data_IF_863734404578
#
_entry.id   IF_863734404578
#
_cell.length_a   1.000
_cell.length_b   1.000
_cell.length_c   1.000
_cell.angle_alpha   90.00
_cell.angle_beta   90.00
_cell.angle_gamma   90.00
#
_symmetry.space_group_name_H-M   'P 1'
#
loop_
_entity.id
_entity.type
_entity.pdbx_description
1 polymer ?
#
# COMPACT_ATOMS: atom_id res chain seq x y z
N UNK A 1 -5.62 -25.74 -27.58
CA UNK A 1 -5.98 -24.50 -28.19
C UNK A 1 -4.31 -23.71 -28.53
N UNK A 2 -4.67 -23.19 -29.35
CA UNK A 2 -2.99 -22.03 -29.80
C UNK A 2 -3.51 -20.60 -29.45
N UNK A 3 -2.74 -20.00 -28.34
CA UNK A 3 -3.28 -18.86 -28.23
C UNK A 3 -3.07 -17.58 -29.19
N UNK A 4 -3.79 -16.58 -29.54
CA UNK A 4 -3.73 -16.02 -30.36
C UNK A 4 -2.85 -14.35 -29.61
N UNK A 5 -2.35 -13.69 -30.57
CA UNK A 5 -1.60 -12.19 -30.09
C UNK A 5 -2.47 -11.49 -30.34
N UNK A 6 -3.63 -11.24 -30.98
CA UNK A 6 -4.78 -9.95 -31.54
C UNK A 6 -5.69 -10.46 -30.06
N UNK A 7 -5.83 -11.43 -29.82
CA UNK A 7 -6.71 -11.81 -28.52
C UNK A 7 -6.16 -11.10 -27.46
N UNK A 8 -4.84 -11.98 -27.37
CA UNK A 8 -3.88 -11.05 -25.78
C UNK A 8 -3.77 -9.54 -25.78
N UNK A 9 -3.45 -8.44 -27.11
CA UNK A 9 -4.31 -7.58 -26.94
C UNK A 9 -5.17 -6.51 -26.61
N UNK A 10 -6.21 -7.45 -27.44
CA UNK A 10 -7.72 -7.24 -26.78
C UNK A 10 -8.01 -7.04 -25.57
N UNK A 11 -7.75 -8.20 -24.63
CA UNK A 11 -7.78 -8.65 -23.57
C UNK A 11 -6.73 -7.39 -23.07
N UNK A 12 -5.25 -6.86 -23.10
CA UNK A 12 -4.96 -6.00 -22.66
C UNK A 12 -5.61 -4.68 -22.61
N UNK A 13 -6.35 -4.13 -24.10
CA UNK A 13 -6.99 -2.67 -23.91
C UNK A 13 -7.94 -2.77 -22.67
N UNK A 14 -8.87 -3.75 -22.80
CA UNK A 14 -10.22 -3.59 -22.24
C UNK A 14 -9.32 -4.24 -20.93
N UNK A 15 -9.18 -4.89 -20.27
CA UNK A 15 -8.88 -5.35 -18.78
C UNK A 15 -7.52 -5.45 -18.59
N UNK A 16 -6.45 -5.24 -19.37
CA UNK A 16 -5.07 -4.74 -18.67
C UNK A 16 -4.57 -4.64 -17.83
N UNK A 17 -5.05 -3.63 -16.94
CA UNK A 17 -5.34 -2.92 -15.97
C UNK A 17 -5.25 -4.42 -14.53
N UNK A 18 -6.48 -5.01 -15.02
CA UNK A 18 -6.56 -6.37 -13.98
C UNK A 18 -6.11 -7.73 -14.74
N UNK A 19 -4.98 -7.61 -15.59
CA UNK A 19 -4.78 -8.73 -16.15
C UNK A 19 -5.28 -9.77 -16.39
N UNK A 20 -6.29 -9.42 -17.36
CA UNK A 20 -7.53 -10.56 -18.34
C UNK A 20 -6.10 -11.05 -19.45
N UNK A 21 -5.41 -10.51 -19.86
CA UNK A 21 -4.67 -10.79 -20.76
C UNK A 21 -3.68 -11.84 -20.92
N UNK A 22 -3.25 -11.69 -19.01
CA UNK A 22 -2.40 -12.76 -18.32
C UNK A 22 -2.80 -14.10 -18.13
N UNK A 23 -4.74 -13.69 -17.52
CA UNK A 23 -5.16 -14.82 -17.47
C UNK A 23 -5.34 -15.88 -18.56
N UNK A 24 -5.91 -15.26 -20.14
CA UNK A 24 -5.86 -16.15 -20.75
C UNK A 24 -5.00 -16.62 -21.85
N UNK A 25 -3.69 -15.99 -20.95
CA UNK A 25 -2.07 -16.61 -21.31
C UNK A 25 -1.62 -17.64 -20.02
N UNK A 26 -2.61 -17.81 -19.57
CA UNK A 26 -2.66 -19.34 -18.09
C UNK A 26 -1.30 -18.90 -17.27
N UNK A 27 -1.06 -17.13 -16.92
CA UNK A 27 -0.70 -16.66 -15.92
C UNK A 27 -0.72 -16.59 -14.58
N UNK A 28 -1.32 -17.38 -14.07
CA UNK A 28 -2.49 -17.28 -12.61
C UNK A 28 -1.53 -16.13 -11.94
N UNK A 29 -0.55 -16.12 -11.55
CA UNK A 29 0.57 -15.39 -10.81
C UNK A 29 0.94 -14.39 -10.90
N UNK A 30 1.02 -13.91 -12.73
CA UNK A 30 1.09 -12.29 -12.90
C UNK A 30 -0.61 -12.00 -13.21
N UNK A 31 -1.56 -12.87 -12.94
CA UNK A 31 -3.19 -12.12 -13.03
C UNK A 31 -3.28 -11.67 -11.80
N UNK A 32 -2.76 -12.51 -10.49
CA UNK A 32 -3.06 -11.73 -9.54
C UNK A 32 -2.06 -10.57 -8.61
N UNK A 33 -1.04 -10.85 -9.61
CA UNK A 33 -0.09 -9.59 -9.63
C UNK A 33 -0.92 -8.24 -9.66
N UNK A 34 -0.94 -8.48 -11.01
CA UNK A 34 -1.98 -7.41 -11.64
C UNK A 34 -2.85 -6.79 -11.28
N UNK A 35 -4.13 -7.98 -10.91
CA UNK A 35 -5.23 -7.17 -9.77
C UNK A 35 -4.76 -6.63 -8.54
N UNK A 36 -3.75 -6.86 -7.93
CA UNK A 36 -3.36 -6.75 -6.31
C UNK A 36 -2.73 -5.27 -6.49
N UNK A 37 -2.15 -4.66 -7.65
CA UNK A 37 -1.33 -3.92 -8.10
C UNK A 37 -1.39 -2.88 -9.15
N UNK A 38 -3.13 -3.28 -9.24
CA UNK A 38 -3.29 -2.05 -10.91
C UNK A 38 -2.99 -2.07 -11.54
N UNK A 39 -2.34 -3.35 -12.27
CA UNK A 39 -1.45 -3.26 -13.29
C UNK A 39 0.01 -3.24 -13.45
N UNK A 40 0.26 -3.83 -12.02
CA UNK A 40 1.94 -3.24 -11.89
C UNK A 40 2.41 -2.14 -11.91
N UNK A 41 1.43 -1.22 -11.27
CA UNK A 41 1.53 -0.19 -11.05
C UNK A 41 1.76 1.17 -12.23
N UNK A 42 0.67 0.46 -13.07
CA UNK A 42 0.58 0.83 -14.25
C UNK A 42 2.11 0.90 -15.21
N UNK A 43 3.18 0.48 -14.62
CA UNK A 43 4.85 0.51 -15.12
C UNK A 43 4.34 -1.22 -15.65
N UNK A 44 3.81 -1.93 -15.38
CA UNK A 44 3.79 -3.10 -15.61
C UNK A 44 3.06 -3.25 -16.93
N UNK A 45 1.52 -2.68 -17.06
CA UNK A 45 0.54 -2.41 -17.77
C UNK A 45 1.23 -2.20 -19.32
N UNK A 46 2.33 -0.96 -19.09
CA UNK A 46 3.16 -0.69 -20.39
C UNK A 46 4.16 -1.35 -20.68
N UNK A 47 4.99 -2.10 -19.47
CA UNK A 47 5.74 -3.54 -20.40
C UNK A 47 5.28 -4.38 -21.36
N UNK A 48 3.88 -4.61 -20.75
CA UNK A 48 3.14 -5.59 -21.36
C UNK A 48 2.88 -5.76 -22.48
N UNK A 49 2.34 -4.62 -23.13
CA UNK A 49 2.32 -3.95 -24.99
C UNK A 49 4.02 -4.76 -24.99
N UNK A 50 5.08 -4.34 -25.19
CA UNK A 50 6.43 -4.89 -25.47
C UNK A 50 6.14 -6.83 -25.36
N UNK A 51 5.95 -7.33 -24.33
CA UNK A 51 6.03 -8.06 -24.07
C UNK A 51 4.73 -9.36 -24.16
N UNK A 52 3.68 -8.93 -24.69
CA UNK A 52 2.90 -9.89 -25.00
C UNK A 52 2.92 -11.03 -26.15
N UNK A 53 3.83 -10.58 -27.17
CA UNK A 53 4.28 -11.63 -28.15
C UNK A 53 4.63 -12.85 -27.64
N UNK A 54 6.02 -12.29 -26.65
CA UNK A 54 6.92 -13.19 -26.24
C UNK A 54 5.61 -14.11 -25.27
N UNK A 55 5.07 -13.56 -24.22
CA UNK A 55 3.92 -14.38 -23.88
C UNK A 55 3.37 -15.01 -24.55
N UNK A 56 2.61 -15.03 -25.52
CA UNK A 56 1.82 -15.94 -26.64
C UNK A 56 3.02 -17.23 -27.06
N UNK A 57 4.19 -16.83 -27.43
CA UNK A 57 5.14 -17.61 -27.57
C UNK A 57 5.16 -19.05 -26.41
N UNK A 58 5.39 -18.10 -25.53
CA UNK A 58 5.65 -19.10 -24.07
C UNK A 58 4.22 -19.84 -23.47
N UNK A 59 3.18 -19.30 -24.10
CA UNK A 59 2.01 -20.22 -23.96
C UNK A 59 1.60 -21.06 -24.95
N UNK A 60 1.95 -21.31 -26.11
CA UNK A 60 1.70 -21.89 -27.17
C UNK A 60 3.12 -22.96 -26.89
N UNK A 61 4.21 -22.91 -26.34
CA UNK A 61 5.22 -23.87 -26.34
C UNK A 61 4.85 -25.39 -25.68
N UNK A 62 5.08 -26.22 -26.02
CA UNK A 62 4.68 -27.65 -26.06
C UNK A 62 5.68 -27.84 -24.62
N UNK A 63 4.77 -28.83 -23.31
CA UNK A 63 5.29 -29.38 -22.15
C UNK A 63 6.46 -29.85 -22.22
N UNK A 64 6.80 -30.74 -23.27
CA UNK A 64 8.10 -31.40 -23.00
C UNK A 64 9.31 -30.13 -23.80
N UNK A 65 9.19 -29.03 -24.59
CA UNK A 65 9.83 -28.55 -24.92
C UNK A 65 10.40 -27.48 -23.68
N UNK A 66 9.29 -27.57 -22.75
CA UNK A 66 9.43 -26.24 -21.37
C UNK A 66 10.04 -27.17 -20.13
N UNK A 67 10.23 -28.62 -20.23
CA UNK A 67 10.78 -29.25 -19.40
C UNK A 67 12.02 -29.71 -20.08
N UNK A 68 12.57 -29.88 -21.01
CA UNK A 68 13.92 -29.64 -21.27
C UNK A 68 14.92 -28.38 -21.63
N UNK A 69 13.80 -27.12 -21.81
CA UNK A 69 14.44 -25.85 -21.20
C UNK A 69 14.65 -25.70 -19.96
N UNK A 70 14.43 -26.31 -18.99
CA UNK A 70 14.22 -26.28 -17.46
C UNK A 70 15.34 -27.22 -17.26
N UNK A 71 15.64 -28.44 -17.66
CA UNK A 71 16.37 -29.31 -17.33
C UNK A 71 17.97 -29.13 -17.78
N UNK A 72 17.66 -27.99 -18.53
CA UNK A 72 19.29 -27.49 -19.39
C UNK A 72 19.69 -26.33 -18.79
N UNK A 73 18.79 -25.90 -17.65
CA UNK A 73 19.34 -24.36 -17.08
C UNK A 73 19.61 -24.84 -15.95
N UNK A 74 21.42 -24.25 -15.30
CA UNK A 74 22.27 -24.59 -14.63
C UNK A 74 22.17 -23.93 -13.21
N UNK A 75 21.92 -22.80 -13.85
CA UNK A 75 21.40 -21.13 -12.86
C UNK A 75 20.91 -20.12 -13.78
N UNK A 76 19.69 -19.30 -13.01
CA UNK A 76 18.97 -18.52 -14.03
C UNK A 76 20.05 -17.30 -13.35
N UNK A 77 19.88 -16.33 -14.30
CA UNK A 77 20.24 -15.35 -14.09
C UNK A 77 19.97 -14.90 -13.19
N UNK A 78 20.35 -14.38 -12.52
CA UNK A 78 19.49 -12.94 -11.35
C UNK A 78 19.09 -11.79 -12.61
N UNK A 79 17.82 -11.42 -12.68
CA UNK A 79 16.80 -10.28 -13.18
C UNK A 79 16.94 -9.34 -12.22
N UNK A 80 17.28 -8.28 -12.50
CA UNK A 80 17.41 -6.75 -11.43
C UNK A 80 16.19 -6.55 -11.39
N UNK A 81 15.18 -6.52 -12.48
CA UNK A 81 14.09 -6.11 -12.46
C UNK A 81 12.98 -6.73 -11.47
N UNK A 82 13.24 -8.11 -11.81
CA UNK A 82 12.11 -9.07 -10.69
C UNK A 82 12.69 -8.57 -9.25
N UNK A 83 14.16 -8.48 -9.12
CA UNK A 83 14.82 -8.60 -7.65
C UNK A 83 13.96 -7.00 -7.11
N UNK A 84 13.90 -5.30 -8.03
CA UNK A 84 13.62 -4.91 -7.76
C UNK A 84 11.66 -4.84 -7.36
N UNK A 85 11.15 -5.77 -8.74
CA UNK A 85 9.81 -5.75 -8.33
C UNK A 85 9.49 -6.79 -7.30
N UNK A 86 9.99 -7.50 -6.62
CA UNK A 86 10.20 -8.45 -5.26
C UNK A 86 10.37 -7.48 -3.85
N UNK A 87 11.14 -6.27 -4.25
CA UNK A 87 11.43 -5.58 -3.19
C UNK A 87 9.89 -4.49 -3.34
N UNK A 88 9.53 -4.27 -4.14
CA UNK A 88 8.96 -3.41 -4.24
C UNK A 88 6.98 -3.39 -3.74
N UNK A 89 7.19 -4.88 -4.14
CA UNK A 89 5.23 -5.80 -4.12
C UNK A 89 5.28 -5.88 -2.40
N UNK A 90 6.61 -6.34 -2.30
CA UNK A 90 6.40 -6.86 -0.66
C UNK A 90 6.44 -5.66 0.53
N UNK A 91 7.25 -4.50 0.23
CA UNK A 91 7.01 -3.70 0.89
C UNK A 91 5.53 -2.49 0.76
N UNK A 92 4.68 -2.69 -0.80
CA UNK A 92 3.59 -2.32 -0.92
C UNK A 92 2.68 -3.37 0.16
N UNK A 93 2.95 -4.40 0.15
CA UNK A 93 1.75 -5.79 0.73
C UNK A 93 2.17 -5.18 2.65
N UNK A 94 3.52 -4.68 2.58
CA UNK A 94 4.04 -4.31 4.28
C UNK A 94 3.05 -3.29 4.97
N UNK A 95 3.03 -2.06 3.79
CA UNK A 95 2.67 -0.78 3.74
C UNK A 95 0.54 -0.90 4.04
N UNK A 96 -0.23 -1.50 2.92
CA UNK A 96 -1.15 -2.20 3.08
C UNK A 96 -1.33 -2.55 4.46
N UNK A 97 -0.69 -4.03 4.94
CA UNK A 97 -0.54 -4.50 6.05
C UNK A 97 -0.74 -3.48 7.36
N UNK A 98 0.12 -2.00 7.10
CA UNK A 98 -0.06 -1.42 8.30
C UNK A 98 -1.00 -0.19 9.18
N UNK A 99 -1.64 -0.24 7.51
CA UNK A 99 -2.75 0.59 7.33
C UNK A 99 -3.85 -0.07 7.89
N UNK A 100 -4.23 -1.11 7.81
CA UNK A 100 -4.89 -2.50 7.79
C UNK A 100 -4.83 -3.02 9.09
N UNK A 101 -3.90 -3.40 9.37
CA UNK A 101 -4.27 -4.57 10.61
C UNK A 101 -2.89 -4.38 11.59
N UNK A 102 -2.55 -2.98 11.71
CA UNK A 102 -1.71 -2.59 12.81
C UNK A 102 -2.10 -2.79 14.30
N UNK A 103 -3.62 -2.50 14.51
CA UNK A 103 -4.32 -2.98 15.41
C UNK A 103 -4.51 -4.68 15.93
N UNK A 104 -4.25 -5.44 15.30
CA UNK A 104 -3.83 -6.86 15.27
C UNK A 104 -2.55 -7.10 16.41
N UNK A 105 -2.88 -8.05 17.97
CA UNK A 105 -1.59 -8.70 18.54
C UNK A 105 -0.63 -9.16 18.05
N UNK A 106 0.75 -8.89 18.11
CA UNK A 106 1.91 -9.44 17.22
C UNK A 106 2.38 -8.68 16.27
N UNK A 107 1.31 -7.75 15.54
CA UNK A 107 1.39 -7.02 14.15
C UNK A 107 2.57 -6.93 13.65
N UNK A 108 3.39 -6.76 14.75
CA UNK A 108 5.33 -6.34 13.48
C UNK A 108 5.81 -7.51 13.80
N UNK A 109 6.03 -8.48 14.60
CA UNK A 109 6.53 -10.28 14.51
C UNK A 109 5.65 -11.17 13.72
N UNK A 110 4.93 -11.14 13.64
CA UNK A 110 3.78 -12.14 12.50
C UNK A 110 3.11 -11.60 12.05
N UNK A 111 2.31 -10.81 11.99
CA UNK A 111 1.03 -9.91 10.31
C UNK A 111 2.46 -9.96 9.18
N UNK A 112 2.92 -8.56 10.03
CA UNK A 112 3.82 -7.71 9.06
C UNK A 112 4.89 -8.67 7.80
N UNK A 113 5.36 -9.52 8.36
CA UNK A 113 6.45 -10.22 7.82
C UNK A 113 5.80 -11.32 6.92
N UNK A 114 4.96 -11.84 7.71
CA UNK A 114 4.15 -12.55 6.78
C UNK A 114 2.90 -11.63 5.31
N UNK A 115 2.78 -10.71 5.54
CA UNK A 115 1.94 -9.69 4.35
C UNK A 115 2.73 -9.30 3.58
N UNK A 116 4.16 -9.12 3.89
CA UNK A 116 5.59 -8.56 3.37
C UNK A 116 5.96 -9.70 2.55
N UNK A 117 6.10 -10.63 2.92
CA UNK A 117 6.65 -12.34 2.77
C UNK A 117 5.63 -12.65 1.51
N UNK A 118 4.67 -13.10 1.95
CA UNK A 118 3.55 -12.97 0.51
C UNK A 118 3.80 -12.03 -0.63
N UNK A 119 3.56 -10.79 -0.36
CA UNK A 119 4.29 -10.30 -1.58
C UNK A 119 5.45 -10.06 -2.41
N UNK A 120 6.64 -10.64 -1.56
CA UNK A 120 8.12 -11.14 -2.81
C UNK A 120 7.58 -12.42 -2.99
N UNK A 121 6.85 -13.28 -2.12
CA UNK A 121 6.70 -14.52 -2.96
C UNK A 121 5.80 -14.50 -4.68
N UNK A 122 4.66 -13.76 -4.06
CA UNK A 122 3.48 -13.44 -5.65
C UNK A 122 4.89 -12.96 -6.49
N UNK A 123 5.59 -12.36 -6.63
CA UNK A 123 6.47 -11.79 -7.55
C UNK A 123 7.51 -12.94 -7.95
N UNK A 124 8.15 -13.37 -6.77
CA UNK A 124 9.21 -14.61 -7.21
C UNK A 124 8.10 -16.20 -7.90
N UNK A 125 6.96 -15.90 -8.18
CA UNK A 125 6.50 -16.77 -8.91
C UNK A 125 5.83 -16.69 -9.99
N UNK A 126 6.19 -15.39 -10.23
CA UNK A 126 5.61 -14.80 -11.87
C UNK A 126 7.03 -15.18 -13.03
N UNK A 127 5.96 -15.92 -13.92
CA UNK A 127 6.96 -16.21 -15.23
C UNK A 127 7.14 -18.21 -14.68
N UNK A 128 8.54 -18.14 -14.97
CA UNK A 128 8.65 -20.20 -15.17
C UNK A 128 9.75 -20.11 -14.05
N UNK A 129 10.05 -19.32 -13.46
CA UNK A 129 10.95 -19.44 -12.37
C UNK A 129 9.79 -19.33 -10.84
N UNK A 130 10.39 -20.32 -9.61
CA UNK A 130 9.80 -20.72 -8.17
C UNK A 130 10.37 -19.63 -7.69
N UNK A 131 10.23 -19.99 -5.97
CA UNK A 131 10.69 -19.54 -4.90
C UNK A 131 10.39 -20.97 -3.78
N UNK A 132 11.46 -20.99 -2.62
CA UNK A 132 10.59 -21.60 -1.50
C UNK A 132 9.92 -20.40 -0.34
N UNK A 133 9.15 -20.95 -0.40
CA UNK A 133 8.05 -20.41 0.53
C UNK A 133 8.87 -20.17 1.88
N UNK A 134 8.92 -21.55 2.36
CA UNK A 134 9.44 -21.49 3.63
C UNK A 134 11.12 -20.46 3.97
N UNK A 135 11.94 -20.62 3.34
CA UNK A 135 13.07 -19.75 3.23
C UNK A 135 12.30 -18.07 3.27
N UNK A 136 11.57 -17.84 2.32
CA UNK A 136 11.19 -16.48 2.17
C UNK A 136 10.42 -16.16 3.58
N UNK A 137 9.73 -17.09 4.08
CA UNK A 137 8.99 -16.74 4.91
C UNK A 137 10.03 -16.65 6.47
N UNK A 138 11.09 -17.74 6.73
CA UNK A 138 12.03 -17.48 7.41
C UNK A 138 13.25 -16.20 7.67
N UNK A 139 12.94 -15.54 6.93
CA UNK A 139 13.83 -14.65 6.28
C UNK A 139 13.60 -13.20 6.63
N UNK A 140 11.86 -13.22 6.55
CA UNK A 140 10.95 -12.12 6.97
C UNK A 140 10.76 -12.33 8.33
N UNK A 141 10.89 -13.48 9.10
CA UNK A 141 10.04 -13.64 10.27
C UNK A 141 11.45 -12.92 11.13
N UNK A 142 12.99 -13.29 10.68
CA UNK A 142 13.64 -13.51 11.26
C UNK A 142 14.40 -11.71 11.34
N UNK A 143 13.90 -10.87 10.17
CA UNK A 143 14.53 -9.67 10.25
C UNK A 143 13.68 -8.87 10.71
N UNK A 144 12.28 -9.03 11.16
CA UNK A 144 10.97 -8.15 11.69
C UNK A 144 11.35 -7.93 12.90
N UNK A 145 11.94 -8.61 13.81
CA UNK A 145 12.39 -7.83 15.40
C UNK A 145 13.53 -6.76 15.21
N UNK A 146 14.38 -7.08 14.04
CA UNK A 146 15.57 -6.39 14.10
C UNK A 146 14.36 -4.32 13.95
N UNK A 147 13.59 -4.83 13.75
CA UNK A 147 13.12 -3.44 12.97
C UNK A 147 12.17 -3.00 13.86
N UNK A 148 11.24 -3.74 15.17
CA UNK A 148 10.16 -4.21 15.75
C UNK A 148 9.92 -2.22 15.96
N UNK A 149 8.48 -1.76 15.84
CA UNK A 149 8.09 -0.60 16.11
C UNK A 149 8.02 0.36 14.99
N UNK A 150 9.28 0.21 13.60
CA UNK A 150 9.25 1.04 12.92
C UNK A 150 8.77 1.00 12.12
N UNK A 151 7.94 2.33 11.15
CA UNK A 151 7.04 2.41 10.09
C UNK A 151 8.04 1.86 9.03
N UNK A 152 9.35 1.85 9.16
CA UNK A 152 10.29 1.37 7.78
C UNK A 152 10.71 0.26 8.26
N UNK A 153 10.53 -0.86 9.19
CA UNK A 153 9.94 -2.03 8.84
C UNK A 153 9.92 -3.17 7.70
N UNK A 154 8.99 -2.56 6.90
CA UNK A 154 8.61 -3.28 5.61
C UNK A 154 9.67 -3.08 4.60
N UNK A 155 10.70 -2.68 4.22
CA UNK A 155 11.92 -2.38 3.69
C UNK A 155 12.52 -3.54 3.78
N UNK A 156 13.34 -3.27 4.97
CA UNK A 156 14.58 -4.18 5.21
C UNK A 156 14.03 -6.28 4.90
N UNK A 157 12.69 -6.25 6.18
CA UNK A 157 12.10 -7.43 5.57
C UNK A 157 11.52 -7.89 4.43
N UNK A 158 11.00 -6.89 3.45
CA UNK A 158 11.08 -7.53 1.58
C UNK A 158 12.43 -7.50 1.30
N UNK A 159 13.64 -7.21 1.54
CA UNK A 159 15.21 -6.85 1.09
C UNK A 159 15.37 -8.48 1.34
N UNK A 160 15.15 -8.79 2.68
CA UNK A 160 15.80 -9.84 3.26
C UNK A 160 14.88 -11.39 2.82
N UNK A 161 13.82 -11.33 2.43
CA UNK A 161 12.69 -11.86 1.91
C UNK A 161 12.93 -12.44 0.40
N UNK A 162 13.43 -11.31 -0.33
CA UNK A 162 13.87 -11.28 -2.23
C UNK A 162 14.90 -11.67 -2.11
N UNK A 163 16.01 -11.46 -1.21
CA UNK A 163 17.41 -12.19 -1.14
C UNK A 163 17.19 -14.12 -0.79
N UNK A 164 16.16 -14.03 -0.42
CA UNK A 164 16.28 -15.95 -0.34
C UNK A 164 14.86 -16.08 -1.24
N UNK A 165 14.68 -15.51 -1.81
CA UNK A 165 13.06 -16.15 -3.00
C UNK A 165 14.04 -16.21 -4.51
N UNK A 166 15.18 -16.04 -4.39
CA UNK A 166 15.82 -16.71 -5.82
C UNK A 166 16.12 -18.00 -5.55
N UNK A 167 14.98 -19.16 -5.91
CA UNK A 167 15.64 -20.41 -6.00
C UNK A 167 14.92 -21.79 -7.23
N UNK A 168 15.33 -22.55 -7.70
CA UNK A 168 14.60 -22.90 -9.10
C UNK A 168 14.02 -24.31 -8.19
N UNK A 169 12.66 -24.90 -8.22
CA UNK A 169 11.98 -25.68 -8.40
C UNK A 169 10.69 -26.18 -9.38
N UNK A 170 9.90 -26.42 -10.08
CA UNK A 170 8.25 -26.29 -10.48
C UNK A 170 7.35 -27.02 -9.66
N UNK A 171 6.21 -25.87 -9.64
CA UNK A 171 5.25 -26.60 -9.06
C UNK A 171 4.66 -26.29 -8.05
N UNK A 172 2.91 -25.57 -7.79
CA UNK A 172 2.32 -25.72 -6.72
C UNK A 172 2.50 -24.52 -5.26
N UNK A 173 2.24 -23.58 -5.41
CA UNK A 173 2.06 -22.84 -4.24
C UNK A 173 0.53 -21.97 -4.37
N UNK A 174 0.33 -22.12 -3.57
CA UNK A 174 -1.41 -21.18 -2.98
C UNK A 174 -1.63 -20.14 -3.36
N UNK A 175 -2.06 -19.85 -4.77
CA UNK A 175 -2.77 -18.77 -4.74
C UNK A 175 -3.75 -18.00 -3.95
N UNK A 176 -4.32 -19.03 -2.79
CA UNK A 176 -4.92 -18.58 -1.94
C UNK A 176 -4.34 -17.87 -0.75
N UNK A 177 -3.15 -17.75 -0.38
CA UNK A 177 -1.69 -17.28 0.37
C UNK A 177 -1.76 -15.89 0.07
N UNK A 178 -1.32 -15.84 -0.97
CA UNK A 178 -1.74 -14.10 -1.23
C UNK A 178 -2.25 -13.45 -1.42
N UNK A 179 -3.89 -13.97 -2.29
CA UNK A 179 -5.26 -13.12 -1.69
C UNK A 179 -5.55 -12.99 -0.68
N UNK A 180 -5.43 -13.73 0.33
CA UNK A 180 -5.74 -13.97 1.98
C UNK A 180 -5.05 -12.55 2.42
N UNK A 181 -4.34 -12.64 2.33
CA UNK A 181 -2.84 -11.54 3.03
C UNK A 181 -2.80 -10.10 2.37
N UNK A 182 -3.98 -10.02 1.52
CA UNK A 182 -4.51 -8.60 0.83
C UNK A 182 -5.81 -8.53 1.04
N UNK A 183 -6.29 -9.26 0.96
CA UNK A 183 -8.18 -9.53 0.70
C UNK A 183 -8.31 -8.61 2.58
N UNK A 184 -7.80 -9.76 3.46
CA UNK A 184 -8.26 -9.59 4.51
C UNK A 184 -7.64 -8.25 5.00
N UNK A 185 -6.33 -7.39 5.20
CA UNK A 185 -6.63 -5.77 5.45
C UNK A 185 -7.47 -5.37 4.72
N UNK A 186 -7.67 -5.55 3.09
CA UNK A 186 -8.57 -4.59 2.92
C UNK A 186 -9.74 -4.59 3.28
N UNK A 187 -10.93 -6.32 3.34
CA UNK A 187 -12.13 -6.18 3.98
C UNK A 187 -11.82 -5.49 5.10
N UNK A 188 -10.78 -5.56 6.36
CA UNK A 188 -10.92 -4.90 7.93
C UNK A 188 -11.04 -3.98 7.77
N UNK A 189 -10.40 -2.96 6.67
CA UNK A 189 -10.45 -1.66 6.42
C UNK A 189 -11.65 -0.95 6.09
N UNK A 190 -12.36 -1.94 5.06
CA UNK A 190 -14.06 -1.41 4.64
C UNK A 190 -14.72 -1.88 5.39
N UNK A 191 -14.58 -2.39 6.31
CA UNK A 191 -15.74 -3.12 7.36
C UNK A 191 -15.95 -2.47 8.88
N UNK A 192 -14.65 -2.60 8.96
CA UNK A 192 -13.82 -2.19 10.73
C UNK A 192 -14.19 -0.39 10.79
N UNK A 193 -13.66 0.26 9.90
CA UNK A 193 -13.10 1.16 10.01
C UNK A 193 -13.65 2.46 9.09
N UNK A 194 -14.86 2.25 8.07
CA UNK A 194 -14.93 3.34 7.33
C UNK A 194 -14.21 4.77 7.39
N UNK A 195 -14.64 5.06 8.03
CA UNK A 195 -14.25 6.84 8.08
C UNK A 195 -12.41 7.04 8.29
N UNK A 196 -11.68 5.81 8.85
CA UNK A 196 -10.34 6.33 8.94
C UNK A 196 -10.01 6.03 7.38
N UNK A 197 -10.11 5.13 7.22
CA UNK A 197 -9.88 4.47 5.92
C UNK A 197 -9.95 5.30 4.51
N UNK A 198 -11.23 6.29 4.87
CA UNK A 198 -11.61 6.68 3.68
C UNK A 198 -10.58 8.17 4.33
N UNK A 199 -10.60 8.92 5.10
CA UNK A 199 -9.23 10.27 5.67
C UNK A 199 -7.80 9.24 5.46
N UNK A 200 -7.35 7.71 6.02
CA UNK A 200 -6.12 7.47 5.29
C UNK A 200 -5.99 7.87 3.52
N UNK A 201 -7.04 7.39 3.08
CA UNK A 201 -7.35 7.05 1.31
C UNK A 201 -6.71 8.65 1.10
N UNK A 202 -7.83 9.33 1.70
CA UNK A 202 -7.43 11.17 1.23
C UNK A 202 -6.62 11.55 1.62
N UNK A 203 -5.72 11.22 2.53
CA UNK A 203 -4.28 11.85 2.79
C UNK A 203 -3.29 11.31 1.64
N UNK A 204 -3.52 10.20 1.92
CA UNK A 204 -2.77 9.37 0.56
C UNK A 204 -2.60 10.47 -1.02
N UNK A 205 -4.09 10.28 -0.77
CA UNK A 205 -3.92 10.59 -2.39
C UNK A 205 -3.90 12.73 -2.49
N UNK A 206 -4.04 13.43 -1.25
CA UNK A 206 -3.58 14.40 -1.30
C UNK A 206 -2.41 14.75 -1.04
N UNK A 207 -1.53 13.92 -0.48
CA UNK A 207 0.12 13.96 -0.58
C UNK A 207 0.79 13.35 -1.69
N UNK A 208 -0.20 12.56 -2.55
CA UNK A 208 0.13 12.33 -3.92
C UNK A 208 -0.25 13.28 -4.61
N UNK A 209 -1.03 14.12 -4.54
CA UNK A 209 -1.11 14.94 -5.85
C UNK A 209 -0.57 16.53 -5.54
N UNK A 210 -0.11 16.52 -4.50
CA UNK A 210 1.09 17.33 -3.48
C UNK A 210 2.23 17.17 -3.76
N UNK A 211 2.56 16.41 -4.41
CA UNK A 211 3.65 15.70 -4.85
C UNK A 211 4.06 16.68 -5.87
N UNK A 212 2.86 16.61 -6.83
CA UNK A 212 3.08 17.52 -7.65
C UNK A 212 2.61 18.58 -8.04
N UNK A 213 3.05 19.20 -6.92
CA UNK A 213 2.99 21.12 -6.63
C UNK A 213 3.34 21.34 -7.67
N UNK A 214 4.68 21.50 -8.15
CA UNK A 214 5.18 22.53 -9.03
C UNK A 214 4.41 22.29 -10.37
N UNK A 215 3.78 21.12 -10.80
CA UNK A 215 3.36 20.79 -12.34
C UNK A 215 1.44 20.77 -11.95
N UNK A 216 0.77 22.00 -12.16
CA UNK A 216 -0.46 22.00 -11.60
C UNK A 216 -1.33 21.64 -12.74
N UNK A 217 -1.08 21.34 -13.94
CA UNK A 217 -1.10 20.52 -14.95
C UNK A 217 -1.69 19.08 -15.09
N UNK A 218 0.18 18.77 -14.30
CA UNK A 218 -0.11 17.21 -14.10
C UNK A 218 -1.13 16.72 -12.82
N UNK A 219 -1.25 17.69 -11.78
CA UNK A 219 -2.00 17.71 -11.11
C UNK A 219 -3.52 17.17 -11.21
N UNK A 220 -3.91 17.84 -11.96
CA UNK A 220 -5.38 18.05 -12.62
C UNK A 220 -5.80 16.78 -13.59
N UNK A 221 -4.97 16.76 -13.95
CA UNK A 221 -4.78 15.41 -15.01
C UNK A 221 -4.96 13.71 -13.75
N UNK A 222 -4.44 13.83 -13.02
CA UNK A 222 -4.55 13.27 -11.92
C UNK A 222 -5.70 13.06 -11.63
N UNK A 223 -5.97 13.82 -10.73
CA UNK A 223 -7.02 14.59 -9.74
C UNK A 223 -8.36 14.00 -10.50
N UNK A 224 -8.43 14.32 -12.37
CA UNK A 224 -9.16 13.25 -12.88
C UNK A 224 -9.17 12.29 -13.13
N UNK A 225 -8.67 12.12 -13.64
CA UNK A 225 -8.15 10.25 -13.53
C UNK A 225 -8.51 9.48 -12.36
N UNK A 226 -8.41 9.84 -10.91
CA UNK A 226 -8.53 9.45 -9.46
C UNK A 226 -10.03 9.74 -9.50
N UNK A 227 -10.80 10.38 -9.68
CA UNK A 227 -12.17 10.69 -9.61
C UNK A 227 -13.06 10.14 -10.16
N UNK A 228 -12.38 9.72 -11.38
CA UNK A 228 -13.41 9.07 -12.95
C UNK A 228 -14.23 8.11 -12.28
N UNK A 229 -13.72 6.88 -11.81
CA UNK A 229 -14.33 5.83 -11.32
C UNK A 229 -16.03 6.55 -10.58
N UNK A 230 -15.54 7.62 -9.39
CA UNK A 230 -16.58 8.13 -8.58
C UNK A 230 -17.91 8.59 -9.79
N UNK A 231 -17.02 9.54 -10.52
CA UNK A 231 -17.90 10.19 -11.34
C UNK A 231 -18.58 9.01 -12.39
N UNK A 232 -18.30 8.25 -13.03
CA UNK A 232 -19.00 6.46 -13.13
C UNK A 232 -20.18 6.16 -12.79
N UNK A 233 -19.48 5.90 -11.50
CA UNK A 233 -20.63 5.59 -10.41
C UNK A 233 -21.66 6.16 -10.36
N UNK A 234 -21.73 7.33 -10.06
CA UNK A 234 -22.94 8.65 -10.03
C UNK A 234 -24.06 8.44 -10.95
N UNK A 235 -22.94 8.41 -12.50
CA UNK A 235 -23.72 8.83 -13.28
C UNK A 235 -24.69 7.24 -13.75
N UNK A 236 -24.08 6.20 -13.21
CA UNK A 236 -24.81 4.51 -13.10
C UNK A 236 -26.18 4.75 -12.15
N UNK A 237 -25.92 5.30 -11.19
CA UNK A 237 -26.37 5.51 -9.78
C UNK A 237 -27.43 6.89 -9.88
N UNK A 238 -27.64 7.55 -11.14
CA UNK A 238 -28.70 8.77 -10.82
C UNK A 238 -27.89 9.37 -10.01
N UNK A 239 -26.96 9.38 -8.93
CA UNK A 239 -26.95 10.10 -8.14
C UNK A 239 -26.43 11.74 -8.69
N UNK A 240 -26.77 13.19 -8.33
CA UNK A 240 -26.69 14.18 -8.98
C UNK A 240 -25.02 14.40 -8.54
N UNK A 241 -24.44 15.10 -9.35
CA UNK A 241 -23.58 16.14 -9.29
C UNK A 241 -23.35 16.99 -8.81
N UNK A 242 -23.13 16.77 -6.88
CA UNK A 242 -22.96 17.70 -6.21
C UNK A 242 -21.53 18.05 -5.98
N UNK A 243 -20.98 19.13 -7.11
CA UNK A 243 -19.40 19.60 -7.07
C UNK A 243 -19.18 20.23 -5.40
N UNK A 244 -19.99 21.44 -5.56
CA UNK A 244 -20.65 21.64 -4.06
C UNK A 244 -20.29 20.45 -3.00
N UNK A 245 -20.98 19.51 -2.82
CA UNK A 245 -21.29 18.48 -1.81
C UNK A 245 -19.22 18.36 -1.38
N UNK A 246 -18.36 18.34 -2.50
CA UNK A 246 -17.13 17.25 -2.05
C UNK A 246 -16.18 18.38 -1.82
N UNK A 247 -16.58 19.85 -2.26
CA UNK A 247 -15.98 20.90 -2.12
C UNK A 247 -16.64 21.86 -0.42
N UNK A 248 -17.41 21.00 0.03
CA UNK A 248 -18.02 21.47 1.52
C UNK A 248 -17.37 20.76 2.33
N UNK A 249 -17.81 19.17 1.29
CA UNK A 249 -17.33 18.27 2.61
C UNK A 249 -15.65 18.63 2.96
N UNK A 250 -14.71 18.69 1.38
CA UNK A 250 -13.23 19.07 1.90
C UNK A 250 -13.14 20.58 2.48
N UNK A 251 -14.09 21.09 2.57
CA UNK A 251 -14.32 22.40 3.04
C UNK A 251 -14.35 22.07 4.76
N UNK A 252 -15.40 21.45 4.74
CA UNK A 252 -15.72 20.98 6.32
C UNK A 252 -14.77 20.29 6.89
N UNK A 253 -13.87 19.36 6.23
CA UNK A 253 -12.64 18.26 6.73
C UNK A 253 -11.52 19.87 7.04
N UNK A 254 -11.21 20.60 5.79
CA UNK A 254 -10.42 21.03 5.80
C UNK A 254 -10.63 22.37 7.35
N UNK A 255 -11.67 22.79 7.41
CA UNK A 255 -12.33 24.11 8.69
C UNK A 255 -11.97 23.21 9.61
N UNK A 256 -12.63 21.80 9.89
CA UNK A 256 -12.81 21.28 11.27
C UNK A 256 -10.96 20.50 11.52
N UNK A 257 -9.87 20.95 10.22
CA UNK A 257 -8.80 20.13 10.75
C UNK A 257 -8.11 21.79 10.96
N UNK A 258 -8.42 22.83 10.45
CA UNK A 258 -7.69 24.47 10.82
C UNK A 258 -8.52 24.74 11.96
N UNK A 259 -9.82 24.08 12.71
CA UNK A 259 -10.42 24.87 13.87
C UNK A 259 -9.82 24.19 14.88
N UNK A 260 -9.59 22.74 14.86
CA UNK A 260 -8.85 21.43 16.27
C UNK A 260 -7.58 22.34 16.18
N UNK A 261 -6.91 22.47 14.94
CA UNK A 261 -5.60 23.20 15.02
C UNK A 261 -5.63 24.76 15.64
N UNK A 262 -6.64 25.15 15.60
CA UNK A 262 -5.87 26.52 15.98
C UNK A 262 -6.73 26.29 17.69
N UNK A 263 -7.73 25.66 18.12
CA UNK A 263 -8.31 25.37 19.62
C UNK A 263 -6.66 24.17 19.88
N UNK A 264 -6.28 23.58 19.76
CA UNK A 264 -4.67 23.40 20.17
C UNK A 264 -3.85 23.97 20.21
N UNK A 265 -3.69 25.23 19.04
CA UNK A 265 -2.93 26.17 19.93
C UNK A 265 -3.14 27.41 20.44
N UNK A 266 -4.53 27.70 21.50
CA UNK A 266 -5.55 28.60 22.35
C UNK A 266 -4.76 27.47 23.42
N UNK A 267 -5.08 26.75 23.41
CA UNK A 267 -4.90 25.44 24.93
C UNK A 267 -3.39 25.80 25.47
N UNK A 268 -2.21 25.41 24.41
CA UNK A 268 -0.94 25.80 24.41
C UNK A 268 -0.83 27.11 24.58
N UNK A 269 -1.59 27.72 24.09
CA UNK A 269 -1.34 29.37 24.28
C UNK A 269 0.03 29.87 23.23
N UNK A 270 -0.09 29.61 22.21
CA UNK A 270 0.60 30.04 21.40
C UNK A 270 0.60 30.54 20.03
N UNK A 271 1.07 30.86 19.16
CA UNK A 271 1.06 31.78 18.22
C UNK A 271 0.76 30.84 16.75
N UNK A 272 0.09 31.32 15.60
CA UNK A 272 -0.44 30.43 14.57
C UNK A 272 0.58 29.94 13.81
N UNK A 273 2.33 30.17 14.08
CA UNK A 273 3.22 29.60 13.77
C UNK A 273 4.36 29.42 14.84
N UNK A 274 3.89 28.60 15.80
CA UNK A 274 4.54 27.93 16.86
C UNK A 274 5.31 26.53 16.15
N UNK A 275 6.92 27.17 16.58
CA UNK A 275 7.88 25.63 16.02
C UNK A 275 7.65 24.73 17.03
N UNK A 276 7.94 23.84 16.63
CA UNK A 276 8.20 22.03 17.53
C UNK A 276 8.80 22.04 18.81
N UNK A 277 9.63 22.94 19.19
CA UNK A 277 10.56 23.36 20.31
C UNK A 277 9.82 24.06 21.13
N UNK A 278 8.71 25.13 20.63
CA UNK A 278 7.55 25.88 21.13
C UNK A 278 6.45 25.26 21.83
N UNK A 279 6.13 24.42 21.29
CA UNK A 279 4.86 23.83 21.40
C UNK A 279 5.46 22.49 22.11
N UNK A 280 6.59 21.75 22.58
CA UNK A 280 7.00 20.74 23.15
C UNK A 280 7.08 21.61 24.59
N UNK A 281 7.70 22.91 24.66
CA UNK A 281 8.16 23.78 25.81
C UNK A 281 6.87 23.71 26.53
N UNK A 282 5.88 24.49 25.71
CA UNK A 282 4.71 24.77 26.33
C UNK A 282 3.94 23.74 26.79
N UNK A 283 3.57 22.08 25.83
CA UNK A 283 2.76 21.11 27.04
C UNK A 283 3.94 20.67 27.97
N UNK A 284 4.92 21.34 28.35
CA UNK A 284 6.10 20.47 29.64
C UNK A 284 5.92 21.38 30.67
N UNK A 285 5.55 22.72 30.31
CA UNK A 285 5.11 23.98 31.09
C UNK A 285 3.77 23.53 31.65
N UNK A 286 3.00 23.67 30.94
CA UNK A 286 1.00 23.49 31.11
C UNK A 286 1.42 21.76 31.71
N UNK A 287 1.97 20.60 31.38
CA UNK A 287 1.60 19.56 32.20
C UNK A 287 2.55 19.73 33.41
N UNK A 288 3.13 20.35 33.72
CA UNK A 288 3.87 20.30 35.19
C UNK A 288 2.39 21.32 36.42
N UNK A 289 1.97 21.74 35.79
CA UNK A 289 1.27 22.69 36.32
C UNK A 289 -0.36 21.82 36.42
N UNK A 290 -0.36 21.15 35.60
CA UNK A 290 -1.88 20.72 35.49
C UNK A 290 -2.04 18.89 36.02
N UNK A 291 -0.71 18.76 35.82
CA UNK A 291 -0.77 17.14 36.50
C UNK A 291 -1.69 16.65 37.48
N UNK A 292 -2.43 15.78 37.44
CA UNK A 292 -3.06 14.95 38.36
C UNK A 292 -2.16 14.38 40.01
N UNK A 293 -0.83 14.13 39.62
CA UNK A 293 -0.39 14.17 40.98
C UNK A 293 0.07 15.11 41.43
N UNK A 294 0.16 16.67 41.27
CA UNK A 294 0.75 17.92 41.57
C UNK A 294 -0.52 18.65 42.18
N UNK A 295 -1.83 18.72 41.01
CA UNK A 295 -3.05 19.14 41.78
C UNK A 295 -4.47 18.53 42.05
N UNK A 296 -4.66 17.42 42.42
CA UNK A 296 -5.60 16.56 43.23
C UNK A 296 -6.68 17.69 42.47
N UNK A 297 -7.69 17.63 41.39
CA UNK A 297 -8.75 18.26 41.09
C UNK A 297 -9.53 17.43 39.87
N UNK A 298 -10.90 17.00 40.07
CA UNK A 298 -11.52 16.83 38.84
C UNK A 298 -11.15 17.73 37.31
N UNK A 299 -10.87 19.00 37.69
CA UNK A 299 -10.92 20.13 36.78
C UNK A 299 -9.15 19.95 36.25
N UNK A 300 -8.46 19.33 37.00
CA UNK A 300 -7.25 19.49 36.55
C UNK A 300 -6.69 18.17 35.75
N UNK A 301 -7.83 17.10 35.78
CA UNK A 301 -7.71 15.74 34.95
C UNK A 301 -8.08 16.05 33.88
N UNK A 302 -9.16 16.48 33.91
CA UNK A 302 -10.40 17.32 32.50
C UNK A 302 -9.15 18.26 31.45
N UNK A 303 -8.00 19.03 32.41
CA UNK A 303 -7.49 20.20 31.67
C UNK A 303 -6.13 19.21 31.12
N UNK A 304 -5.56 18.40 31.76
CA UNK A 304 -4.39 17.95 31.29
C UNK A 304 -4.43 16.94 30.02
N UNK A 305 -5.82 16.08 29.90
CA UNK A 305 -6.36 15.63 28.79
C UNK A 305 -6.47 16.15 27.80
N UNK A 306 -7.08 17.53 27.93
CA UNK A 306 -6.90 18.39 26.75
C UNK A 306 -5.69 18.79 26.13
N UNK A 307 -4.77 19.13 27.30
CA UNK A 307 -3.38 19.60 26.86
C UNK A 307 -2.55 18.64 26.00
N UNK A 308 -2.90 17.09 26.52
CA UNK A 308 -1.84 15.96 26.27
C UNK A 308 -2.68 15.97 24.56
N UNK A 309 -3.98 15.73 23.83
CA UNK A 309 -5.04 15.79 23.28
C UNK A 309 -4.55 17.48 21.79
N UNK A 310 -4.27 18.50 22.47
CA UNK A 310 -3.44 19.46 22.10
C UNK A 310 -2.45 19.22 21.29
N UNK A 311 -1.18 18.84 22.56
CA UNK A 311 -0.11 18.26 21.95
C UNK A 311 0.04 17.09 20.47
N UNK A 312 -0.43 16.51 20.87
CA UNK A 312 -0.63 15.14 19.72
C UNK A 312 -1.31 15.63 18.40
N UNK A 313 -2.29 16.69 18.36
CA UNK A 313 -2.65 17.47 17.03
C UNK A 313 -1.93 18.47 16.61
N UNK A 314 -0.63 18.85 17.39
CA UNK A 314 0.00 19.47 16.89
C UNK A 314 1.56 19.53 16.53
N UNK A 315 1.87 17.91 17.22
CA UNK A 315 2.66 17.28 16.82
C UNK A 315 2.92 16.22 15.34
N UNK A 316 1.03 16.14 14.86
CA UNK A 316 1.42 15.44 13.46
C UNK A 316 1.31 16.78 12.80
N UNK A 317 1.14 17.87 12.69
CA UNK A 317 1.35 19.11 11.62
C UNK A 317 3.37 18.51 11.82
N UNK A 318 4.27 18.76 11.87
CA UNK A 318 5.11 18.81 12.37
C UNK A 318 5.87 17.30 11.83
N UNK A 319 5.01 15.91 11.70
CA UNK A 319 5.23 14.64 11.10
C UNK A 319 5.36 14.05 9.85
#
# INVERSE_FOLDING_TARGET
>A
MVKSVMVAYALWAVGGLFGLHHFYLGRDSQTLLWILTLGGFGIGWIRDLICIPTYVTEANQDAETKKRKASNMLHPPVNPVRFAGQVCVGVYFGTVALIGLSSLRFFDLIVLPLCVAAGVHLVSTVGQQTSHLPKTLIASLITSPIFYGSTLSPLPISLAASVTATQHRPRLCRLSLAWLAFSAPLAYCVFHNTTATLYYLSDCVAALLDMFWFLPWLRSVLEYILLMPYRFMCVLTGGGYYEEAWTKMLEILLKDYNEQEKEALKVLSLGGQASLEEITRGYRELAKTWHPDHNPSKDSEAMFVKIHEAYEVLLRRHR
#
